data_IF_782794490160
#
_entry.id   IF_782794490160
#
_cell.length_a   1.000
_cell.length_b   1.000
_cell.length_c   1.000
_cell.angle_alpha   90.00
_cell.angle_beta   90.00
_cell.angle_gamma   90.00
#
_symmetry.space_group_name_H-M   'P 1'
#
loop_
_entity.id
_entity.type
_entity.pdbx_description
1 polymer ?
#
# COMPACT_ATOMS: atom_id res chain seq x y z
N UNK A 1 0.23 -16.27 -24.17
CA UNK A 1 1.30 -15.95 -24.12
C UNK A 1 1.00 -14.53 -23.73
N UNK A 2 2.39 -13.57 -23.80
CA UNK A 2 2.39 -12.22 -24.04
C UNK A 2 3.09 -11.37 -25.10
N UNK A 3 2.11 -10.42 -25.30
CA UNK A 3 3.00 -9.93 -27.08
C UNK A 3 2.89 -8.54 -26.94
N UNK A 4 4.86 -8.20 -27.40
CA UNK A 4 5.02 -6.76 -27.35
C UNK A 4 3.93 -5.88 -28.23
N UNK A 5 3.51 -4.70 -27.82
CA UNK A 5 2.53 -3.89 -28.39
C UNK A 5 3.62 -2.39 -28.27
N UNK A 6 3.26 -1.25 -29.13
CA UNK A 6 3.80 -0.71 -29.12
C UNK A 6 3.05 0.75 -29.51
N UNK A 7 3.15 1.97 -27.96
CA UNK A 7 1.57 2.85 -27.80
C UNK A 7 1.59 3.30 -29.03
N UNK A 8 0.35 3.88 -29.32
CA UNK A 8 -0.15 4.72 -30.46
C UNK A 8 -0.13 5.78 -29.78
N UNK A 9 0.06 6.85 -30.39
CA UNK A 9 -0.09 8.50 -29.91
C UNK A 9 -1.46 8.85 -30.17
N UNK A 10 -2.46 9.99 -29.36
CA UNK A 10 -3.27 10.19 -29.39
C UNK A 10 -3.72 12.13 -29.21
N UNK A 11 -4.78 12.57 -29.19
CA UNK A 11 -4.89 14.27 -29.52
C UNK A 11 -4.31 15.08 -28.29
N UNK A 12 -3.97 14.10 -27.21
CA UNK A 12 -3.45 14.75 -25.65
C UNK A 12 -1.84 14.30 -25.41
N UNK A 13 -1.48 13.35 -26.18
CA UNK A 13 0.05 12.95 -26.76
C UNK A 13 1.04 13.93 -27.08
N UNK A 14 2.04 14.04 -26.73
CA UNK A 14 2.73 15.18 -27.15
C UNK A 14 4.28 14.05 -26.57
N UNK A 15 4.76 13.57 -26.95
CA UNK A 15 6.17 13.24 -26.43
C UNK A 15 7.27 13.97 -27.51
N UNK A 16 8.11 14.32 -26.71
CA UNK A 16 9.11 15.13 -27.98
C UNK A 16 10.23 13.85 -28.47
N UNK A 17 9.82 12.18 -28.05
CA UNK A 17 9.94 11.44 -28.86
C UNK A 17 9.51 10.49 -29.42
N UNK A 18 8.14 11.00 -29.96
CA UNK A 18 7.20 10.38 -31.14
C UNK A 18 6.66 9.00 -30.35
N UNK A 19 7.18 8.76 -29.10
CA UNK A 19 6.44 7.23 -28.38
C UNK A 19 7.52 6.52 -28.46
N UNK A 20 8.09 7.03 -28.70
CA UNK A 20 9.86 5.81 -28.47
C UNK A 20 10.43 5.57 -27.15
N UNK A 21 10.01 4.39 -26.97
CA UNK A 21 10.30 3.92 -25.71
C UNK A 21 8.90 3.40 -24.42
N UNK A 22 7.62 3.44 -25.27
CA UNK A 22 6.18 2.69 -24.65
C UNK A 22 6.29 1.79 -24.78
N UNK A 23 6.77 0.68 -25.00
CA UNK A 23 6.53 -0.92 -25.08
C UNK A 23 5.70 -1.32 -24.01
N UNK A 24 4.81 -1.99 -24.35
CA UNK A 24 3.85 -3.05 -23.12
C UNK A 24 3.36 -4.58 -23.73
N UNK A 25 3.61 -5.17 -22.74
CA UNK A 25 3.02 -6.47 -22.82
C UNK A 25 1.36 -6.94 -22.63
N UNK A 26 0.82 -7.31 -23.74
CA UNK A 26 -0.21 -7.49 -23.86
C UNK A 26 -0.44 -9.05 -23.48
N UNK A 27 -1.51 -9.91 -22.71
CA UNK A 27 -1.81 -10.84 -22.46
C UNK A 27 -2.62 -11.67 -23.63
N UNK A 28 -2.21 -12.82 -24.21
CA UNK A 28 -3.27 -13.77 -25.41
C UNK A 28 -3.13 -14.84 -25.25
N UNK A 29 -4.61 -15.65 -24.77
CA UNK A 29 -4.71 -16.49 -24.31
C UNK A 29 -4.37 -18.13 -25.26
N UNK A 30 -4.45 -17.55 -26.61
CA UNK A 30 -3.96 -17.97 -28.18
C UNK A 30 -2.94 -17.95 -28.62
N UNK A 31 -1.84 -17.30 -27.74
CA UNK A 31 -0.26 -17.26 -27.84
C UNK A 31 0.47 -18.07 -27.22
N UNK A 32 1.13 -19.23 -27.76
CA UNK A 32 2.23 -20.02 -27.69
C UNK A 32 2.11 -21.45 -28.26
N UNK A 33 3.02 -21.96 -27.90
CA UNK A 33 2.58 -23.56 -28.23
C UNK A 33 1.90 -24.21 -27.52
N UNK A 34 1.41 -25.04 -27.48
CA UNK A 34 0.41 -26.41 -26.86
C UNK A 34 1.39 -26.83 -25.30
N UNK A 35 2.77 -27.24 -25.77
CA UNK A 35 3.55 -27.77 -24.60
C UNK A 35 4.27 -26.97 -24.21
N UNK A 36 4.36 -25.77 -23.96
CA UNK A 36 4.70 -24.01 -23.53
C UNK A 36 3.67 -23.36 -22.23
N UNK A 37 2.20 -23.95 -22.62
CA UNK A 37 1.34 -23.58 -22.18
C UNK A 37 1.38 -24.84 -21.09
N UNK A 38 0.91 -26.43 -21.61
CA UNK A 38 1.29 -27.32 -20.28
C UNK A 38 2.51 -27.56 -19.57
N UNK A 39 3.62 -26.81 -19.74
CA UNK A 39 4.54 -26.52 -19.16
C UNK A 39 4.05 -25.63 -18.07
N UNK A 40 4.14 -24.50 -17.87
CA UNK A 40 3.56 -23.82 -16.69
C UNK A 40 2.26 -23.79 -16.08
N UNK A 41 1.19 -24.94 -16.43
CA UNK A 41 0.75 -24.79 -15.57
C UNK A 41 0.76 -26.42 -14.82
N UNK A 42 1.73 -27.36 -15.46
CA UNK A 42 2.33 -28.35 -14.51
C UNK A 42 3.50 -27.35 -13.35
N UNK A 43 4.24 -26.49 -13.72
CA UNK A 43 4.83 -25.77 -13.25
C UNK A 43 4.43 -24.73 -11.83
N UNK A 44 2.81 -24.83 -11.79
CA UNK A 44 2.14 -24.07 -10.99
C UNK A 44 1.65 -25.39 -10.12
N UNK A 45 1.22 -26.07 -10.72
CA UNK A 45 0.69 -27.27 -9.76
C UNK A 45 1.86 -27.86 -8.69
N UNK A 46 2.76 -28.26 -9.37
CA UNK A 46 3.97 -28.44 -8.47
C UNK A 46 4.38 -27.79 -7.34
N UNK A 47 4.61 -26.44 -7.76
CA UNK A 47 4.60 -25.35 -6.82
C UNK A 47 3.30 -25.63 -5.77
N UNK A 48 2.58 -25.55 -5.98
CA UNK A 48 1.17 -25.74 -4.85
C UNK A 48 1.31 -27.27 -4.10
N UNK A 49 1.81 -28.55 -4.80
CA UNK A 49 1.78 -29.51 -4.48
C UNK A 49 3.48 -29.51 -3.51
N UNK A 50 4.27 -28.65 -3.71
CA UNK A 50 5.88 -28.41 -2.62
C UNK A 50 5.41 -27.86 -1.57
N UNK A 51 4.50 -26.94 -1.68
CA UNK A 51 4.35 -26.11 -0.68
C UNK A 51 3.41 -26.34 0.54
N UNK A 52 2.50 -27.14 0.71
CA UNK A 52 1.57 -27.16 2.08
C UNK A 52 2.07 -27.74 3.32
N UNK A 53 3.37 -28.40 3.62
CA UNK A 53 4.03 -28.73 4.65
C UNK A 53 5.02 -28.47 5.11
N UNK A 54 5.71 -27.04 3.64
CA UNK A 54 6.45 -26.22 4.38
C UNK A 54 6.25 -25.27 5.10
N UNK A 55 4.99 -24.55 5.12
CA UNK A 55 4.40 -23.32 5.25
C UNK A 55 4.20 -23.23 6.80
N UNK A 56 3.35 -24.37 7.08
CA UNK A 56 3.10 -24.46 8.82
C UNK A 56 4.60 -24.23 9.86
N UNK A 57 5.56 -24.91 9.48
CA UNK A 57 6.09 -25.00 10.43
C UNK A 57 7.11 -23.62 10.32
N UNK A 58 7.14 -22.95 9.33
CA UNK A 58 7.68 -21.95 9.25
C UNK A 58 6.87 -20.71 9.98
N UNK A 59 5.40 -20.65 9.50
CA UNK A 59 4.59 -19.77 10.16
C UNK A 59 4.58 -19.90 11.83
N UNK A 60 4.79 -20.97 12.04
CA UNK A 60 5.32 -20.91 13.80
C UNK A 60 6.16 -20.48 14.26
N UNK A 61 7.42 -20.60 13.51
CA UNK A 61 8.56 -20.08 13.60
C UNK A 61 8.20 -18.52 13.55
N UNK A 62 7.66 -17.72 12.43
CA UNK A 62 7.42 -16.49 12.14
C UNK A 62 6.63 -15.64 13.22
N UNK A 63 5.91 -16.66 13.61
CA UNK A 63 4.87 -16.11 14.63
C UNK A 63 5.75 -15.88 16.33
N UNK A 64 6.23 -16.76 16.27
CA UNK A 64 7.24 -16.69 17.18
C UNK A 64 7.99 -15.27 17.52
N UNK A 65 8.86 -15.53 16.44
CA UNK A 65 9.69 -14.46 16.56
C UNK A 65 9.06 -12.73 16.12
N UNK A 66 8.04 -12.87 15.62
CA UNK A 66 6.93 -11.56 15.64
C UNK A 66 6.48 -10.84 17.44
N UNK A 67 6.23 -12.32 18.25
CA UNK A 67 6.07 -11.76 19.39
C UNK A 67 7.20 -11.39 19.74
N UNK A 68 8.09 -12.02 20.08
CA UNK A 68 9.54 -12.25 21.05
C UNK A 68 10.37 -10.58 20.24
N UNK A 69 9.59 -9.85 19.25
CA UNK A 69 10.49 -8.84 18.65
C UNK A 69 9.66 -7.47 18.45
N UNK A 70 8.37 -7.59 19.90
CA UNK A 70 7.90 -6.09 19.92
C UNK A 70 6.43 -6.69 19.08
N UNK A 71 6.00 -7.66 18.31
CA UNK A 71 4.44 -7.87 17.98
C UNK A 71 4.38 -6.93 16.63
N UNK A 72 3.29 -7.29 16.21
CA UNK A 72 2.52 -6.00 14.96
C UNK A 72 2.40 -4.70 15.79
N UNK A 73 2.14 -4.25 16.72
CA UNK A 73 2.12 -2.79 17.42
C UNK A 73 3.10 -2.00 16.76
N UNK A 74 4.38 -2.23 16.77
CA UNK A 74 5.61 -1.95 16.98
C UNK A 74 6.22 -1.43 15.22
N UNK A 75 4.58 -2.12 14.03
CA UNK A 75 5.44 -2.56 12.75
C UNK A 75 5.36 -1.05 12.69
N UNK A 76 6.63 -0.77 10.94
CA UNK A 76 6.21 0.47 10.49
C UNK A 76 5.14 1.07 10.06
N UNK A 77 5.29 2.69 9.83
CA UNK A 77 3.77 3.13 9.06
C UNK A 77 3.32 2.60 8.05
N UNK A 78 3.90 1.92 7.30
CA UNK A 78 3.37 1.13 6.50
C UNK A 78 3.07 -0.11 6.17
N UNK A 79 3.44 -0.94 7.40
CA UNK A 79 3.32 -1.75 7.88
C UNK A 79 1.67 -2.05 8.51
N UNK A 80 1.72 -0.63 9.32
CA UNK A 80 -0.03 -0.42 9.93
C UNK A 80 -0.96 -0.05 9.14
N UNK A 81 -0.59 0.80 7.70
CA UNK A 81 -1.18 1.21 7.20
C UNK A 81 -2.30 -0.33 6.20
N UNK A 82 -1.47 -1.27 5.58
CA UNK A 82 -1.81 -2.65 4.86
C UNK A 82 -2.35 -3.35 6.22
N UNK A 83 -2.30 -3.56 7.32
CA UNK A 83 -2.46 -4.19 8.49
C UNK A 83 -4.23 -3.46 8.72
N UNK A 84 -4.05 -2.20 8.66
CA UNK A 84 -5.41 -1.37 9.25
C UNK A 84 -6.16 -1.78 7.75
N UNK A 85 -5.74 -2.06 6.57
CA UNK A 85 -6.67 -2.03 5.61
C UNK A 85 -6.99 -3.20 5.31
N UNK A 86 -6.29 -4.48 5.71
CA UNK A 86 -6.82 -5.55 6.11
C UNK A 86 -7.79 -5.95 6.90
N UNK A 87 -7.88 -5.05 8.62
CA UNK A 87 -8.68 -4.91 9.45
C UNK A 87 -8.12 -5.55 10.72
N UNK A 88 -6.65 -5.99 10.76
CA UNK A 88 -6.28 -6.98 11.89
C UNK A 88 -5.57 -5.35 12.58
N UNK A 89 -5.05 -4.31 12.80
CA UNK A 89 -5.19 -2.97 13.08
C UNK A 89 -5.97 -1.56 13.30
N UNK A 90 -6.06 -1.05 13.83
CA UNK A 90 -7.21 -0.10 13.60
C UNK A 90 -6.50 1.21 13.67
N UNK A 91 -7.37 2.04 12.56
CA UNK A 91 -6.55 3.31 11.93
C UNK A 91 -6.42 4.31 13.03
N UNK A 92 -7.04 4.25 14.22
CA UNK A 92 -6.27 4.92 15.71
C UNK A 92 -5.07 4.84 15.70
N UNK A 93 -4.36 3.27 15.18
CA UNK A 93 -2.86 3.45 15.43
C UNK A 93 -2.00 3.77 14.40
N UNK A 94 -1.87 4.15 13.83
CA UNK A 94 -1.87 5.19 11.95
C UNK A 94 -1.50 6.48 12.65
N UNK A 95 -0.78 6.64 11.58
CA UNK A 95 -0.10 7.90 11.95
C UNK A 95 -1.02 8.78 10.63
N UNK A 96 -1.80 10.09 11.04
CA UNK A 96 -2.50 10.77 10.00
C UNK A 96 -1.88 11.20 8.53
N UNK A 97 -2.44 10.52 7.60
CA UNK A 97 -2.57 10.76 6.30
C UNK A 97 -3.82 11.48 5.65
N UNK A 98 -3.78 12.64 5.60
CA UNK A 98 -4.78 13.46 5.39
C UNK A 98 -4.40 13.77 3.89
N UNK A 99 -6.12 13.38 3.59
CA UNK A 99 -6.09 13.83 1.99
C UNK A 99 -6.60 15.27 1.54
N UNK A 100 -6.80 15.90 2.68
CA UNK A 100 -6.84 17.45 2.50
C UNK A 100 -5.67 18.18 1.95
N UNK A 101 -4.29 17.67 2.22
CA UNK A 101 -3.38 18.08 1.28
C UNK A 101 -3.20 18.12 0.01
N UNK A 102 -4.58 17.56 -1.21
CA UNK A 102 -4.33 17.53 -2.23
C UNK A 102 -5.06 18.65 -2.93
N UNK A 103 -6.01 19.79 -1.78
CA UNK A 103 -6.42 20.69 -1.90
C UNK A 103 -5.21 22.55 -1.83
N UNK A 104 -4.44 21.84 -1.27
CA UNK A 104 -3.63 23.08 -0.95
C UNK A 104 -2.94 24.32 -2.36
N UNK A 105 -3.25 25.00 -2.14
CA UNK A 105 -2.69 25.81 -3.08
C UNK A 105 -1.59 25.80 -3.47
N UNK A 106 -0.89 25.51 -4.68
CA UNK A 106 0.14 25.54 -5.41
C UNK A 106 1.61 26.19 -5.08
N UNK A 107 0.98 27.49 -3.99
CA UNK A 107 1.84 28.26 -3.82
C UNK A 107 2.56 27.75 -2.36
N UNK A 108 1.66 26.30 -1.75
CA UNK A 108 3.20 26.23 -0.84
C UNK A 108 4.01 24.96 -1.13
N UNK A 109 5.00 24.92 -0.50
CA UNK A 109 5.87 23.72 -0.74
C UNK A 109 5.04 21.84 -0.58
N UNK A 110 4.12 22.65 0.41
CA UNK A 110 3.88 20.82 1.28
C UNK A 110 2.55 20.66 0.06
N UNK A 111 2.16 21.61 -0.76
CA UNK A 111 1.35 20.92 -2.12
C UNK A 111 1.73 19.78 -2.56
N UNK A 112 1.28 18.73 -3.02
CA UNK A 112 1.25 16.80 -3.40
C UNK A 112 1.63 17.17 -4.82
N UNK A 113 1.35 18.69 -6.01
CA UNK A 113 2.16 18.05 -7.04
C UNK A 113 3.37 18.50 -7.10
N UNK A 114 4.11 19.59 -5.76
CA UNK A 114 5.24 19.90 -5.87
C UNK A 114 6.75 18.48 -5.26
N UNK A 115 5.27 17.42 -4.81
CA UNK A 115 6.70 16.87 -4.33
C UNK A 115 6.79 15.54 -4.83
N UNK A 116 7.78 15.00 -4.65
CA UNK A 116 8.60 14.04 -5.12
C UNK A 116 7.55 12.87 -6.07
N UNK A 117 7.63 12.22 -7.45
CA UNK A 117 6.78 11.85 -7.84
C UNK A 117 6.15 10.48 -7.28
N UNK A 118 6.84 9.32 -6.99
CA UNK A 118 7.59 8.35 -6.43
C UNK A 118 6.42 8.46 -5.08
N UNK A 119 6.35 9.84 -4.12
CA UNK A 119 6.05 10.15 -2.84
C UNK A 119 4.49 9.90 -3.43
N UNK A 120 3.94 11.31 -4.32
CA UNK A 120 2.76 11.71 -4.55
C UNK A 120 2.23 10.37 -5.07
N UNK A 121 2.67 9.16 -6.10
CA UNK A 121 1.50 8.26 -6.53
C UNK A 121 1.56 7.51 -5.29
N UNK A 122 2.30 7.09 -4.56
CA UNK A 122 2.06 6.02 -2.99
C UNK A 122 0.85 6.91 -2.26
N UNK A 123 1.24 8.06 -1.92
CA UNK A 123 0.71 9.12 -0.78
C UNK A 123 -1.08 9.24 -1.48
N UNK A 124 -1.05 9.06 -3.23
CA UNK A 124 -2.51 9.78 -3.05
C UNK A 124 -3.72 8.58 -2.70
N UNK A 125 -3.41 7.39 -2.91
CA UNK A 125 -4.31 5.93 -2.79
C UNK A 125 -4.09 5.93 -0.96
N UNK A 126 -3.27 5.57 -0.73
CA UNK A 126 -2.89 5.92 0.68
C UNK A 126 -3.73 6.58 1.43
N UNK A 127 -3.94 8.20 0.97
CA UNK A 127 -4.98 9.27 1.91
C UNK A 127 -5.91 8.47 1.22
N UNK A 128 -6.36 8.28 0.14
CA UNK A 128 -7.90 8.22 -0.24
C UNK A 128 -8.16 6.86 0.61
N UNK A 129 -7.86 6.08 0.46
CA UNK A 129 -8.24 4.63 1.89
C UNK A 129 -8.14 4.94 2.94
N UNK A 130 -6.90 5.82 3.55
CA UNK A 130 -7.15 6.23 5.06
C UNK A 130 -8.11 7.60 5.42
N UNK A 131 -8.46 8.26 4.56
CA UNK A 131 -9.81 9.27 4.35
C UNK A 131 -11.26 8.41 4.48
N UNK A 132 -11.21 7.36 3.70
CA UNK A 132 -12.91 6.68 3.82
C UNK A 132 -12.27 5.73 4.95
N UNK A 133 -11.14 5.45 5.80
CA UNK A 133 -11.04 4.37 6.91
C UNK A 133 -11.77 3.43 5.78
N UNK A 134 -10.83 2.46 4.93
CA UNK A 134 -11.28 1.59 4.20
C UNK A 134 -11.00 0.09 4.80
N UNK A 135 -11.49 -0.55 5.29
CA UNK A 135 -11.17 -2.19 6.43
C UNK A 135 -12.06 -3.36 5.42
N UNK A 136 -11.26 -4.11 5.04
CA UNK A 136 -11.76 -5.36 4.69
C UNK A 136 -12.91 -5.96 5.38
N UNK A 137 -13.22 -7.22 4.01
CA UNK A 137 -14.15 -7.67 4.96
C UNK A 137 -13.43 -8.80 6.21
N UNK A 138 -14.38 -8.68 7.34
CA UNK A 138 -13.79 -9.64 8.68
C UNK A 138 -13.93 -10.42 8.78
N UNK A 139 -13.20 -11.82 8.28
CA UNK A 139 -13.28 -12.95 7.83
C UNK A 139 -12.82 -13.70 9.04
N UNK A 140 -13.47 -14.77 9.37
CA UNK A 140 -12.91 -15.83 9.98
C UNK A 140 -11.06 -16.15 10.20
N UNK A 141 -10.83 -15.72 9.03
CA UNK A 141 -9.24 -15.62 9.04
C UNK A 141 -8.91 -14.07 9.27
N UNK A 142 -9.65 -13.08 9.88
CA UNK A 142 -8.51 -11.62 10.35
C UNK A 142 -9.13 -11.90 11.51
N UNK A 143 -10.28 -12.63 12.01
CA UNK A 143 -10.25 -12.90 13.43
C UNK A 143 -8.87 -14.04 14.07
N UNK A 144 -9.09 -15.06 13.38
CA UNK A 144 -7.49 -15.81 13.50
C UNK A 144 -6.54 -15.00 13.70
N UNK A 145 -6.02 -13.73 12.90
CA UNK A 145 -5.28 -13.66 12.91
C UNK A 145 -5.08 -12.64 13.78
N UNK A 146 -5.85 -11.84 14.56
CA UNK A 146 -5.84 -10.71 15.94
C UNK A 146 -5.36 -11.48 16.91
N UNK A 147 -5.92 -12.53 17.12
CA UNK A 147 -5.30 -13.34 18.08
C UNK A 147 -3.86 -14.34 17.65
N UNK A 148 -3.87 -14.30 16.92
CA UNK A 148 -2.62 -15.15 16.51
C UNK A 148 -1.35 -13.91 16.97
N UNK A 149 -1.30 -12.43 15.91
CA UNK A 149 -0.12 -11.39 16.06
C UNK A 149 -0.07 -11.15 17.31
N UNK A 150 -1.73 -10.51 17.76
CA UNK A 150 -1.50 -9.72 19.06
C UNK A 150 -1.09 -10.37 20.34
N UNK A 151 -0.49 -9.77 21.73
CA UNK A 151 -0.27 -10.71 22.77
C UNK A 151 -1.66 -10.54 23.94
N UNK A 152 -1.80 -9.16 23.57
CA UNK A 152 -3.31 -9.02 24.18
C UNK A 152 -4.61 -8.85 23.36
N UNK A 153 -6.08 -9.06 23.86
CA UNK A 153 -6.86 -8.96 23.33
C UNK A 153 -7.01 -8.13 22.82
N UNK A 154 -7.84 -7.71 21.37
CA UNK A 154 -7.51 -6.96 20.25
C UNK A 154 -8.30 -5.67 20.75
N UNK A 155 -9.46 -5.67 21.20
CA UNK A 155 -9.84 -4.87 22.22
C UNK A 155 -9.74 -4.03 23.15
N UNK A 156 -8.81 -4.58 23.70
CA UNK A 156 -7.84 -4.13 24.87
C UNK A 156 -6.72 -3.35 24.41
N UNK A 157 -6.21 -3.24 23.25
CA UNK A 157 -4.98 -2.33 22.28
C UNK A 157 -5.32 -1.07 22.72
N UNK A 158 -4.22 -0.41 23.29
CA UNK A 158 -4.28 0.83 23.47
C UNK A 158 -3.56 1.54 21.64
N UNK A 159 -4.63 1.79 20.84
CA UNK A 159 -4.27 2.26 19.74
C UNK A 159 -3.39 3.73 19.34
N UNK A 160 -4.08 4.89 20.47
CA UNK A 160 -2.71 5.37 20.65
C UNK A 160 -1.22 5.82 20.89
N UNK A 161 -1.39 4.66 21.98
CA UNK A 161 0.21 4.13 22.40
C UNK A 161 0.77 3.70 20.80
N UNK A 162 0.19 2.94 20.54
CA UNK A 162 0.63 1.68 19.19
C UNK A 162 1.18 2.87 18.11
N UNK A 163 0.40 3.69 18.04
CA UNK A 163 0.52 4.89 16.69
C UNK A 163 2.21 5.47 16.92
N UNK A 164 2.26 5.79 18.69
CA UNK A 164 3.71 6.44 18.61
C UNK A 164 4.70 5.46 18.53
N UNK A 165 4.37 3.90 18.65
CA UNK A 165 5.61 3.12 18.94
C UNK A 165 5.95 2.68 17.20
N UNK A 166 6.68 2.67 16.69
CA UNK A 166 7.77 2.26 15.41
C UNK A 166 8.71 1.15 16.97
N UNK A 167 9.07 0.28 15.86
CA UNK A 167 10.50 -0.44 16.66
C UNK A 167 11.28 0.73 16.52
N UNK A 168 11.07 1.83 17.48
CA UNK A 168 12.25 2.59 17.89
C UNK A 168 13.47 1.23 18.52
N UNK A 169 14.44 2.15 17.44
CA UNK A 169 16.14 1.95 17.64
C UNK A 169 15.81 2.57 18.75
N UNK A 170 16.33 1.70 19.59
CA UNK A 170 16.73 2.29 21.50
C UNK A 170 17.81 3.61 21.17
N UNK A 171 16.89 4.48 21.59
CA UNK A 171 17.30 5.97 21.85
C UNK A 171 18.90 5.49 21.84
N UNK A 172 19.65 6.39 21.29
CA UNK A 172 21.61 6.37 21.11
C UNK A 172 22.07 5.99 22.16
N UNK A 173 21.22 7.20 23.73
CA UNK A 173 21.74 7.21 24.89
C UNK A 173 21.41 6.24 25.35
N UNK A 174 20.32 5.64 25.60
CA UNK A 174 19.67 4.27 26.16
C UNK A 174 20.23 2.94 25.57
N UNK A 175 21.00 2.96 24.91
CA UNK A 175 21.36 1.63 23.37
C UNK A 175 23.02 1.65 24.22
N UNK A 176 23.39 2.77 24.15
CA UNK A 176 24.67 2.90 24.79
C UNK A 176 24.99 2.51 26.41
N UNK A 177 23.91 2.49 27.24
CA UNK A 177 23.67 2.34 28.66
C UNK A 177 23.19 0.57 28.56
N UNK A 178 22.49 0.39 27.75
CA UNK A 178 21.49 -1.22 28.28
C UNK A 178 22.27 -2.50 27.25
N UNK A 179 23.48 -2.01 26.35
CA UNK A 179 23.70 -3.01 25.41
C UNK A 179 22.63 -3.93 24.62
N UNK A 180 21.88 -3.24 24.07
CA UNK A 180 20.34 -3.33 23.42
C UNK A 180 21.13 -3.21 22.33
N UNK A 181 20.67 -4.64 21.17
CA UNK A 181 20.82 -5.14 19.80
C UNK A 181 19.93 -3.65 19.12
N UNK A 182 20.75 -2.91 18.36
CA UNK A 182 20.07 -2.05 17.60
C UNK A 182 18.73 -2.62 16.60
N UNK A 183 17.77 -2.32 17.00
CA UNK A 183 16.62 -3.09 15.73
C UNK A 183 16.71 -2.42 14.45
N UNK A 184 16.63 -3.06 13.83
CA UNK A 184 17.63 -3.28 12.70
C UNK A 184 16.71 -2.38 11.02
N UNK A 185 15.25 -1.71 11.35
CA UNK A 185 14.35 -1.70 10.50
C UNK A 185 14.22 -0.11 10.86
N UNK A 186 14.81 0.46 11.49
CA UNK A 186 14.54 1.89 11.59
C UNK A 186 15.51 3.04 10.80
N UNK A 187 15.53 3.42 9.31
CA UNK A 187 16.52 3.98 8.73
C UNK A 187 16.50 5.33 9.12
N UNK A 188 14.99 5.82 9.10
CA UNK A 188 15.63 7.48 9.67
C UNK A 188 15.10 7.50 11.02
N UNK A 189 15.30 7.66 11.75
CA UNK A 189 14.45 8.32 12.91
C UNK A 189 13.41 9.45 12.79
N UNK A 190 12.45 9.77 13.45
CA UNK A 190 11.50 10.62 13.31
C UNK A 190 12.25 11.48 14.15
N UNK A 191 11.83 13.35 13.64
CA UNK A 191 12.55 14.12 14.72
C UNK A 191 11.56 14.56 15.62
N UNK A 192 11.96 15.08 16.88
CA UNK A 192 10.39 15.99 17.50
C UNK A 192 9.58 16.99 16.29
N UNK A 193 9.92 17.08 15.95
CA UNK A 193 8.67 17.87 14.52
C UNK A 193 8.19 17.27 14.01
N UNK A 194 8.20 16.07 13.66
CA UNK A 194 7.79 15.23 13.31
C UNK A 194 6.72 14.61 13.87
N UNK A 195 7.34 14.01 14.99
CA UNK A 195 6.15 14.02 16.45
C UNK A 195 4.96 14.45 16.86
N UNK A 196 5.60 16.29 17.03
CA UNK A 196 4.67 17.08 17.40
C UNK A 196 3.51 17.10 16.25
N UNK A 197 4.07 17.43 14.88
CA UNK A 197 3.04 17.32 13.75
C UNK A 197 2.13 16.56 13.48
N UNK A 198 2.46 15.32 13.71
CA UNK A 198 1.41 13.96 13.46
C UNK A 198 0.92 13.94 14.64
N UNK A 199 1.02 14.44 15.93
CA UNK A 199 0.29 14.33 17.14
C UNK A 199 -0.83 15.71 16.69
N UNK A 200 -0.58 17.00 16.01
CA UNK A 200 -0.86 17.81 16.12
C UNK A 200 -2.10 17.84 14.71
N UNK A 201 -1.75 16.84 13.76
CA UNK A 201 -2.64 16.41 12.50
C UNK A 201 -3.42 15.47 13.33
N UNK A 202 -3.56 14.47 14.13
CA UNK A 202 -4.01 13.75 14.76
C UNK A 202 -5.04 13.80 15.96
N UNK A 203 -4.67 15.38 16.74
CA UNK A 203 -5.61 15.88 17.82
C UNK A 203 -6.48 16.70 17.23
N UNK A 204 -6.26 17.55 16.39
CA UNK A 204 -6.86 18.58 16.29
C UNK A 204 -7.23 18.54 14.39
N UNK A 205 -6.69 18.53 13.46
CA UNK A 205 -6.87 18.47 12.08
C UNK A 205 -7.76 17.25 11.86
N UNK A 206 -7.82 16.13 12.05
CA UNK A 206 -8.27 14.92 12.09
C UNK A 206 -9.62 15.36 12.60
N UNK A 207 -9.94 15.71 13.33
CA UNK A 207 -11.22 15.83 14.40
C UNK A 207 -12.05 16.88 13.57
N UNK A 208 -11.05 18.19 13.21
CA UNK A 208 -11.94 19.06 12.44
C UNK A 208 -12.21 19.08 11.22
N UNK A 209 -11.64 18.20 10.10
CA UNK A 209 -11.91 17.69 9.18
C UNK A 209 -13.04 16.16 9.28
N UNK A 210 -12.64 15.87 10.20
CA UNK A 210 -14.44 14.54 10.57
C UNK A 210 -15.80 15.09 10.52
N UNK A 211 -15.93 16.67 11.24
CA UNK A 211 -17.00 17.26 11.16
C UNK A 211 -17.84 18.57 10.16
N UNK A 212 -18.52 19.13 10.13
CA UNK A 212 -19.08 19.78 9.52
C UNK A 212 -18.43 21.26 10.43
N UNK A 213 -18.33 22.30 8.83
CA UNK A 213 -18.14 21.72 7.36
C UNK A 213 -16.97 21.35 6.59
N UNK A 214 -15.57 21.44 7.58
CA UNK A 214 -14.39 20.87 6.88
C UNK A 214 -14.71 19.28 6.42
N UNK A 215 -15.40 18.86 6.82
CA UNK A 215 -16.20 17.11 6.34
C UNK A 215 -16.35 17.39 4.62
N UNK A 216 -16.44 18.75 4.09
CA UNK A 216 -17.01 18.75 2.55
C UNK A 216 -15.73 19.11 2.19
N UNK A 217 -14.89 19.67 2.32
CA UNK A 217 -13.44 19.92 2.20
C UNK A 217 -12.86 18.47 2.14
N UNK A 218 -13.09 17.44 3.06
CA UNK A 218 -12.38 16.00 2.95
C UNK A 218 -13.17 15.64 1.70
N UNK A 219 -14.41 15.63 1.55
CA UNK A 219 -15.40 14.72 0.34
C UNK A 219 -14.77 15.18 -0.77
N UNK A 220 -14.44 16.81 -1.19
CA UNK A 220 -13.75 16.96 -2.28
C UNK A 220 -12.46 16.77 -2.50
N UNK A 221 -11.92 17.02 -1.50
CA UNK A 221 -9.92 16.12 -0.97
C UNK A 221 -10.41 14.42 -1.96
N UNK A 222 -11.45 13.67 -1.44
CA UNK A 222 -10.89 12.80 -1.51
C UNK A 222 -11.81 12.09 -3.28
N UNK A 223 -12.57 12.62 -3.70
CA UNK A 223 -12.85 13.34 -5.05
C UNK A 223 -11.98 13.33 -5.95
N UNK A 224 -11.27 14.29 -5.31
CA UNK A 224 -10.29 15.26 -6.42
C UNK A 224 -9.25 13.80 -6.68
N UNK A 225 -8.81 13.21 -5.36
CA UNK A 225 -7.35 11.79 -5.19
C UNK A 225 -8.38 10.98 -6.30
N UNK A 226 -9.16 10.48 -6.25
CA UNK A 226 -9.92 9.47 -7.39
C UNK A 226 -9.51 10.05 -8.86
N UNK A 227 -9.49 10.97 -9.29
CA UNK A 227 -9.79 11.74 -10.55
C UNK A 227 -7.96 11.41 -10.61
N UNK A 228 -7.27 11.69 -9.65
CA UNK A 228 -5.65 11.97 -9.71
C UNK A 228 -5.19 10.54 -10.02
N UNK A 229 -6.06 9.27 -9.21
CA UNK A 229 -5.40 7.97 -9.21
C UNK A 229 -5.96 7.33 -10.53
N UNK A 230 -7.20 7.74 -11.10
CA UNK A 230 -7.85 7.06 -12.30
C UNK A 230 -6.87 7.96 -13.78
N UNK A 231 -6.32 9.05 -13.60
CA UNK A 231 -6.00 9.57 -14.20
C UNK A 231 -4.34 8.97 -14.75
N UNK A 232 -3.84 8.64 -13.50
CA UNK A 232 -2.35 7.85 -13.58
C UNK A 232 -2.54 6.65 -14.02
N UNK A 233 -3.66 5.87 -13.92
CA UNK A 233 -3.82 4.47 -14.29
C UNK A 233 -4.30 4.36 -15.77
N UNK A 234 -4.83 5.23 -16.27
CA UNK A 234 -5.06 5.45 -17.58
C UNK A 234 -3.60 5.45 -18.43
N UNK A 235 -3.30 6.40 -18.34
CA UNK A 235 -1.75 7.08 -18.35
C UNK A 235 -0.31 6.21 -18.25
N UNK A 236 -0.95 5.48 -17.05
CA UNK A 236 0.37 3.69 -17.35
C UNK A 236 -0.60 2.59 -17.89
N UNK A 237 -1.16 2.63 -18.22
CA UNK A 237 -2.18 1.26 -18.66
C UNK A 237 -2.20 0.65 -17.51
N UNK A 238 -2.82 1.12 -15.98
CA UNK A 238 -3.01 0.02 -15.17
C UNK A 238 -1.93 -0.57 -14.40
N UNK A 239 -0.43 -0.29 -15.26
CA UNK A 239 1.01 -0.68 -14.40
C UNK A 239 1.75 0.06 -13.64
N UNK A 240 1.03 1.40 -13.12
CA UNK A 240 1.93 2.46 -12.35
C UNK A 240 3.09 2.50 -12.73
N UNK A 241 3.81 3.01 -11.47
CA UNK A 241 5.52 3.07 -11.70
C UNK A 241 6.18 1.82 -10.72
N UNK A 242 5.14 1.07 -10.11
CA UNK A 242 5.79 0.05 -9.75
C UNK A 242 4.66 -0.91 -8.82
N UNK A 243 4.81 -2.07 -8.01
CA UNK A 243 4.16 -3.33 -7.51
C UNK A 243 3.78 -2.71 -6.50
N UNK A 244 4.09 -1.71 -5.40
CA UNK A 244 3.55 -1.02 -3.94
C UNK A 244 2.26 -0.14 -4.97
N UNK A 245 2.60 0.68 -5.82
CA UNK A 245 2.01 1.35 -6.07
C UNK A 245 0.32 1.39 -7.23
N UNK A 246 1.23 0.16 -7.36
CA UNK A 246 -0.10 -0.47 -8.59
C UNK A 246 -1.12 -1.31 -7.54
N UNK A 247 -0.77 -2.01 -6.51
CA UNK A 247 -1.71 -2.77 -5.77
C UNK A 247 -2.24 -1.82 -4.91
N UNK A 248 -1.82 -0.41 -4.53
CA UNK A 248 -2.75 0.64 -3.80
C UNK A 248 -3.19 1.19 -5.01
N UNK A 249 -3.37 1.43 -5.71
CA UNK A 249 -4.36 2.02 -6.66
C UNK A 249 -5.50 1.26 -7.74
N UNK A 250 -5.28 -0.22 -7.67
CA UNK A 250 -6.05 -1.25 -7.55
C UNK A 250 -7.01 -1.35 -6.70
N UNK A 251 -6.55 -1.36 -5.41
CA UNK A 251 -7.58 -1.52 -4.33
C UNK A 251 -8.09 -0.21 -4.19
N UNK A 252 -7.78 1.08 -4.88
CA UNK A 252 -8.58 2.34 -4.65
C UNK A 252 -9.68 2.44 -5.11
N UNK A 253 -9.61 2.03 -6.85
CA UNK A 253 -10.77 1.76 -8.30
C UNK A 253 -10.87 0.63 -7.41
N UNK A 254 -11.16 -0.64 -6.45
CA UNK A 254 -11.76 -1.63 -5.66
C UNK A 254 -13.01 -1.14 -4.85
N UNK A 255 -12.21 -0.40 -4.19
CA UNK A 255 -13.06 0.34 -3.19
C UNK A 255 -14.19 1.43 -3.56
N UNK A 256 -13.99 2.28 -4.42
CA UNK A 256 -14.34 2.91 -5.05
C UNK A 256 -15.90 2.58 -5.89
N UNK A 257 -15.65 1.44 -6.76
CA UNK A 257 -16.79 0.54 -7.40
C UNK A 257 -16.05 -0.50 -8.16
N UNK A 258 -16.20 -2.02 -6.82
CA UNK A 258 -15.75 -3.08 -7.32
C UNK A 258 -16.44 -3.61 -8.68
N UNK A 259 -17.42 -2.99 -9.01
CA UNK A 259 -17.73 -3.62 -10.34
C UNK A 259 -17.44 -2.92 -11.77
N UNK A 260 -16.44 -2.05 -11.66
CA UNK A 260 -16.07 -1.34 -12.74
C UNK A 260 -15.19 -1.91 -13.66
N UNK A 261 -14.74 -1.73 -14.66
CA UNK A 261 -13.41 -2.43 -15.66
C UNK A 261 -12.28 -1.84 -14.93
N UNK A 262 -12.43 -1.21 -14.41
CA UNK A 262 -10.62 -0.30 -14.22
C UNK A 262 -10.36 -1.16 -12.90
N UNK A 263 -11.08 -1.78 -12.44
CA UNK A 263 -10.42 -3.15 -11.56
C UNK A 263 -9.76 -4.05 -12.28
N UNK A 264 -10.16 -4.96 -13.54
CA UNK A 264 -10.37 -5.93 -14.36
C UNK A 264 -8.83 -5.20 -15.13
N UNK A 265 -8.68 -3.93 -15.24
CA UNK A 265 -7.42 -3.92 -16.01
C UNK A 265 -6.34 -4.02 -15.21
N UNK A 266 -6.36 -3.52 -13.88
CA UNK A 266 -5.66 -3.75 -12.77
C UNK A 266 -4.85 -5.01 -12.82
N UNK A 267 -5.91 -6.12 -13.05
CA UNK A 267 -5.45 -7.25 -12.26
C UNK A 267 -5.33 -7.74 -13.36
N UNK A 268 -4.97 -7.28 -14.79
CA UNK A 268 -4.54 -7.87 -15.51
C UNK A 268 -3.27 -7.88 -16.07
N UNK A 269 -2.62 -7.12 -15.25
CA UNK A 269 -1.35 -6.63 -15.00
C UNK A 269 -0.65 -6.62 -13.38
N UNK A 270 -0.83 -7.52 -12.98
CA UNK A 270 -0.60 -8.30 -11.82
C UNK A 270 0.54 -9.10 -12.01
N UNK A 271 0.14 -10.06 -13.10
CA UNK A 271 1.06 -11.05 -13.35
C UNK A 271 2.45 -10.01 -14.18
N UNK A 272 2.45 -9.19 -14.68
CA UNK A 272 3.91 -8.51 -15.05
C UNK A 272 4.67 -8.47 -13.81
N UNK A 273 3.85 -7.49 -12.95
CA UNK A 273 5.01 -7.08 -12.04
C UNK A 273 5.38 -8.58 -11.05
N UNK A 274 4.53 -9.50 -11.21
CA UNK A 274 5.44 -10.31 -10.26
C UNK A 274 6.22 -11.40 -10.89
N UNK A 275 7.13 -11.05 -12.30
CA UNK A 275 7.48 -11.57 -12.75
C UNK A 275 7.16 -13.24 -13.56
N UNK A 276 6.36 -13.60 -13.30
CA UNK A 276 5.54 -14.72 -13.33
C UNK A 276 5.52 -15.24 -15.00
N UNK A 277 5.82 -14.26 -15.52
CA UNK A 277 5.98 -14.68 -17.20
C UNK A 277 7.53 -14.31 -17.04
N UNK A 278 8.16 -15.20 -18.33
CA UNK A 278 9.37 -14.68 -18.59
C UNK A 278 9.22 -13.60 -19.89
N UNK A 279 9.71 -12.82 -20.14
CA UNK A 279 9.92 -11.81 -21.50
C UNK A 279 10.64 -12.14 -21.75
N UNK A 280 10.12 -12.97 -22.98
CA UNK A 280 10.69 -13.54 -24.09
C UNK A 280 10.97 -12.62 -25.01
#
# INVERSE_FOLDING_TARGET
MWKLEIGKGGSWLKSKFNHLGREIWVYDEQLGSSEEREAVENARKEFWRNSRGFWTWRHGKARKWILDHGRITIIPTWGKFWLSVLGVFEWSGVNPIPPDLILLPSSLPIYLGRLWCHFRLIYAPMSYLYGKRFVGPITKTVLELRDELHSQPYQSIDWNKARKMCAKGVDLHRALLMNLKLQEDFYQPHSLFQDYLAEFLYRILEPLFAHWPLSVLRKKALQEIMQYIHYEDENSLYLSVGAAQQTLCMLSCWVENPSADTFKFHLARILIIYGLVKMA
#
